data_IF_479814943814
#
_entry.id   IF_479814943814
#
_cell.length_a   1.000
_cell.length_b   1.000
_cell.length_c   1.000
_cell.angle_alpha   90.00
_cell.angle_beta   90.00
_cell.angle_gamma   90.00
#
_symmetry.space_group_name_H-M   'P 1'
#
loop_
_entity.id
_entity.type
_entity.pdbx_description
1 polymer ?
#
# COMPACT_ATOMS: atom_id res chain seq x y z
N UNK A 1 9.27 15.20 -3.85
CA UNK A 1 9.69 13.61 -3.44
C UNK A 1 8.13 13.25 -3.01
N UNK A 2 7.00 12.78 -3.21
CA UNK A 2 6.45 11.59 -2.94
C UNK A 2 6.60 10.62 -2.18
N UNK A 3 5.98 11.21 -0.91
CA UNK A 3 6.14 9.29 -0.38
C UNK A 3 4.86 8.38 -0.10
N UNK A 4 4.39 7.46 -0.33
CA UNK A 4 2.96 6.83 -0.73
C UNK A 4 3.51 5.84 0.40
N UNK A 5 2.86 5.15 1.59
CA UNK A 5 2.89 4.18 2.27
C UNK A 5 1.53 3.33 2.13
N UNK A 6 1.67 2.71 1.92
CA UNK A 6 0.56 1.47 1.85
C UNK A 6 -0.11 0.33 2.66
N UNK A 7 -0.94 0.86 3.63
CA UNK A 7 -1.02 -0.21 5.07
C UNK A 7 -2.10 -0.93 4.37
N UNK A 8 -2.28 -2.17 4.15
CA UNK A 8 -3.05 -3.07 4.14
C UNK A 8 -2.80 -4.34 4.83
N UNK A 9 -3.64 -5.77 4.74
CA UNK A 9 -3.22 -7.32 5.14
C UNK A 9 -1.84 -7.62 4.14
N UNK A 10 -1.40 -8.55 4.31
CA UNK A 10 -0.31 -9.03 3.88
C UNK A 10 -0.82 -9.77 2.41
N UNK A 11 -0.01 -9.66 1.25
CA UNK A 11 -0.32 -9.97 0.02
C UNK A 11 1.30 -10.73 -0.38
N UNK A 12 1.05 -11.07 -2.09
CA UNK A 12 1.94 -11.60 -2.87
C UNK A 12 2.96 -10.73 -2.84
N UNK A 13 4.31 -10.88 -3.92
CA UNK A 13 5.41 -10.02 -4.47
C UNK A 13 4.73 -9.49 -5.55
N UNK A 14 3.60 -10.51 -6.03
CA UNK A 14 3.55 -9.55 -7.49
C UNK A 14 2.00 -8.93 -7.55
N UNK A 15 0.81 -9.12 -6.43
CA UNK A 15 0.08 -7.93 -6.15
C UNK A 15 0.63 -6.84 -5.80
N UNK A 16 1.93 -6.76 -4.77
CA UNK A 16 2.50 -5.60 -4.52
C UNK A 16 3.40 -4.77 -5.61
N UNK A 17 4.11 -5.81 -6.20
CA UNK A 17 4.50 -4.96 -7.61
C UNK A 17 3.94 -4.14 -8.73
N UNK A 18 2.58 -5.51 -8.78
CA UNK A 18 1.43 -4.41 -9.24
C UNK A 18 0.77 -2.66 -9.03
N UNK A 19 0.48 -2.63 -7.71
CA UNK A 19 0.42 -1.96 -7.24
C UNK A 19 1.49 -0.44 -7.02
N UNK A 20 2.50 -0.65 -6.89
CA UNK A 20 3.47 -0.53 -6.74
C UNK A 20 3.81 0.81 -8.04
N UNK A 21 3.56 0.22 -9.00
CA UNK A 21 3.38 0.62 -10.67
C UNK A 21 2.18 1.35 -11.12
N UNK A 22 1.09 0.83 -10.01
CA UNK A 22 0.28 1.70 -10.47
C UNK A 22 0.05 2.90 -9.94
N UNK A 23 0.35 2.96 -8.46
CA UNK A 23 0.27 4.23 -7.99
C UNK A 23 1.74 5.17 -8.00
N UNK A 24 3.16 4.40 -8.73
CA UNK A 24 4.06 5.69 -9.27
C UNK A 24 3.31 6.44 -10.45
N UNK A 25 2.70 5.58 -11.33
CA UNK A 25 2.08 6.08 -13.10
C UNK A 25 1.09 7.52 -12.30
N UNK A 26 -0.03 7.29 -11.48
CA UNK A 26 -0.75 8.03 -11.03
C UNK A 26 -0.24 9.33 -10.76
N UNK A 27 0.80 9.17 -9.60
CA UNK A 27 1.69 10.30 -9.22
C UNK A 27 1.84 10.95 -10.05
N UNK A 28 3.35 10.18 -10.80
CA UNK A 28 4.02 10.84 -11.94
C UNK A 28 2.97 11.97 -13.03
N UNK A 29 1.86 10.69 -13.35
CA UNK A 29 0.84 11.33 -14.41
C UNK A 29 0.12 13.21 -13.56
N UNK A 30 -0.06 13.05 -11.90
CA UNK A 30 -0.33 14.39 -11.78
C UNK A 30 0.04 15.38 -11.42
N UNK A 31 1.62 15.09 -10.75
CA UNK A 31 2.38 15.73 -10.63
C UNK A 31 3.57 16.08 -11.62
N UNK A 32 3.45 15.17 -12.47
CA UNK A 32 4.82 15.30 -13.24
C UNK A 32 6.15 15.37 -12.87
N UNK A 33 6.39 14.67 -11.79
CA UNK A 33 7.57 14.60 -10.40
C UNK A 33 8.18 12.97 -11.68
N UNK A 34 9.99 12.99 -11.90
CA UNK A 34 9.92 11.92 -12.49
C UNK A 34 10.03 10.52 -11.58
N UNK A 35 9.69 9.15 -12.24
CA UNK A 35 9.16 8.16 -11.22
C UNK A 35 10.28 7.70 -10.48
N UNK A 36 11.82 7.92 -10.25
CA UNK A 36 12.53 7.67 -9.23
C UNK A 36 12.59 7.83 -8.27
N UNK A 37 11.92 9.51 -8.14
CA UNK A 37 11.38 10.93 -6.89
C UNK A 37 9.79 10.32 -6.32
N UNK A 38 9.17 9.12 -6.94
CA UNK A 38 8.17 8.40 -6.25
C UNK A 38 8.65 7.56 -5.19
N UNK A 39 8.47 7.15 -4.05
CA UNK A 39 8.35 6.20 -2.92
C UNK A 39 7.23 5.74 -2.67
N UNK A 40 7.34 4.12 -2.80
CA UNK A 40 5.96 3.59 -2.50
C UNK A 40 6.78 2.24 -1.51
N UNK A 41 5.99 2.30 -0.50
CA UNK A 41 6.34 1.78 0.71
C UNK A 41 5.26 0.68 1.33
N UNK A 42 5.52 -0.38 1.40
CA UNK A 42 4.12 -1.20 2.37
C UNK A 42 4.80 -1.76 3.71
N UNK A 43 3.68 -1.71 4.07
CA UNK A 43 3.43 -1.69 5.86
C UNK A 43 2.31 -2.99 6.19
N UNK A 44 2.47 -4.04 5.72
CA UNK A 44 1.35 -4.98 5.65
C UNK A 44 0.85 -5.38 7.10
N UNK A 45 0.09 -4.93 7.48
CA UNK A 45 -0.41 -5.27 8.40
C UNK A 45 -1.32 -6.96 8.96
N UNK A 46 -1.11 -8.06 9.87
CA UNK A 46 -1.43 -8.72 10.22
C UNK A 46 -3.08 -8.73 10.65
N UNK A 47 -3.57 -9.48 9.94
CA UNK A 47 -5.05 -9.59 10.65
C UNK A 47 -5.90 -9.51 11.92
N UNK A 48 -4.91 -10.46 12.73
CA UNK A 48 -4.73 -10.08 14.60
C UNK A 48 -4.39 -8.81 14.95
N UNK A 49 -3.81 -7.82 13.90
CA UNK A 49 -3.18 -6.90 14.49
C UNK A 49 -3.81 -5.30 13.76
N UNK A 50 -4.70 -5.74 13.44
CA UNK A 50 -5.91 -4.81 12.76
C UNK A 50 -7.14 -4.47 13.53
N UNK A 51 -7.59 -3.46 14.27
CA UNK A 51 -8.80 -3.71 14.40
C UNK A 51 -9.93 -2.94 13.57
N UNK A 52 -11.62 -3.31 13.72
CA UNK A 52 -12.42 -2.35 13.32
C UNK A 52 -13.66 -2.69 13.62
N UNK A 53 -13.94 -1.78 14.31
CA UNK A 53 -15.28 -1.55 15.10
C UNK A 53 -14.99 -1.96 16.79
N UNK A 54 -13.70 -2.22 16.96
CA UNK A 54 -13.54 -2.42 18.69
C UNK A 54 -12.97 -4.35 17.72
N UNK A 55 -13.41 -4.88 17.30
CA UNK A 55 -13.28 -6.30 16.49
C UNK A 55 -11.78 -6.65 16.35
N UNK A 56 -10.74 -7.55 15.91
CA UNK A 56 -10.11 -7.96 15.62
C UNK A 56 -10.38 -8.55 14.23
N UNK A 57 -9.75 -8.34 13.10
CA UNK A 57 -9.91 -8.53 11.24
C UNK A 57 -9.87 -10.00 11.46
N UNK A 58 -8.90 -10.76 12.00
CA UNK A 58 -8.63 -12.14 12.55
C UNK A 58 -9.72 -13.22 12.95
N UNK A 59 -10.87 -12.24 13.72
CA UNK A 59 -11.73 -12.44 14.44
C UNK A 59 -13.40 -12.85 13.39
N UNK A 60 -13.36 -11.60 12.06
CA UNK A 60 -14.10 -11.89 11.23
C UNK A 60 -14.38 -12.87 10.32
N UNK A 61 -15.11 -14.35 10.94
CA UNK A 61 -15.13 -14.99 9.16
C UNK A 61 -16.04 -14.39 8.07
#
# INVERSE_FOLDING_TARGET
MPFVRVTSFPQTKEVRAEIAQGITEVVHKATKIPKEYIWVVFEPMPQDSWSAGGTLASEKK
#
